data_IF_667581121664
#
_entry.id   IF_667581121664
#
_cell.length_a   1.000
_cell.length_b   1.000
_cell.length_c   1.000
_cell.angle_alpha   90.00
_cell.angle_beta   90.00
_cell.angle_gamma   90.00
#
_symmetry.space_group_name_H-M   'P 1'
#
loop_
_entity.id
_entity.type
_entity.pdbx_description
1 polymer ?
#
# COMPACT_ATOMS: atom_id res chain seq x y z
N UNK A 1 -1.84 -12.66 -21.13
CA UNK A 1 -1.79 -11.21 -22.02
C UNK A 1 -2.66 -10.01 -21.17
N UNK A 2 -3.85 -10.72 -20.91
CA UNK A 2 -4.87 -8.92 -20.13
C UNK A 2 -3.95 -9.15 -18.58
N UNK A 3 -3.85 -9.88 -17.72
CA UNK A 3 -2.57 -9.86 -16.46
C UNK A 3 -1.63 -9.33 -16.63
N UNK A 4 -0.95 -8.78 -17.52
CA UNK A 4 0.15 -8.21 -17.87
C UNK A 4 -0.04 -6.75 -18.54
N UNK A 5 -0.86 -6.77 -19.76
CA UNK A 5 -1.39 -4.98 -19.93
C UNK A 5 -2.17 -4.49 -18.03
N UNK A 6 -2.71 -4.68 -17.19
CA UNK A 6 -3.28 -4.29 -16.64
C UNK A 6 -1.94 -3.93 -15.28
N UNK A 7 -0.92 -5.03 -15.11
CA UNK A 7 -0.05 -5.27 -14.19
C UNK A 7 1.08 -4.41 -14.83
N UNK A 8 1.24 -3.92 -16.00
CA UNK A 8 1.87 -2.17 -16.56
C UNK A 8 1.50 -1.29 -16.12
N UNK A 9 -0.14 -1.31 -16.78
CA UNK A 9 -0.68 0.10 -16.22
C UNK A 9 -0.57 0.69 -15.15
N UNK A 10 -0.77 -0.34 -13.86
CA UNK A 10 -1.16 0.04 -12.43
C UNK A 10 0.63 0.15 -12.02
N UNK A 11 1.54 -0.35 -12.86
CA UNK A 11 2.68 -0.06 -12.11
C UNK A 11 3.09 0.95 -13.36
N UNK A 12 2.93 1.64 -13.99
CA UNK A 12 2.86 3.23 -14.74
C UNK A 12 2.48 3.84 -13.71
N UNK A 13 1.06 3.85 -12.93
CA UNK A 13 0.01 4.79 -11.89
C UNK A 13 1.49 4.52 -10.95
N UNK A 14 1.90 3.98 -10.24
CA UNK A 14 2.58 3.17 -9.38
C UNK A 14 3.96 4.52 -9.34
N UNK A 15 4.68 4.21 -10.54
CA UNK A 15 5.71 4.94 -10.81
C UNK A 15 5.62 6.31 -10.51
N UNK A 16 4.67 7.17 -11.27
CA UNK A 16 4.19 8.43 -11.12
C UNK A 16 3.83 9.06 -9.82
N UNK A 17 3.00 8.24 -9.05
CA UNK A 17 2.76 8.41 -7.66
C UNK A 17 4.24 8.06 -6.69
N UNK A 18 5.21 7.61 -7.13
CA UNK A 18 6.17 6.99 -6.33
C UNK A 18 7.39 8.84 -6.18
N UNK A 19 7.10 9.18 -7.62
CA UNK A 19 7.94 10.16 -7.83
C UNK A 19 7.79 11.41 -7.14
N UNK A 20 6.46 11.64 -7.39
CA UNK A 20 5.64 12.30 -6.25
C UNK A 20 5.54 12.49 -4.84
N UNK A 21 6.07 11.36 -4.60
CA UNK A 21 5.50 10.83 -3.06
C UNK A 21 7.16 11.44 -2.88
N UNK A 22 8.22 10.89 -3.50
CA UNK A 22 9.71 11.11 -3.20
C UNK A 22 9.81 12.66 -3.12
N UNK A 23 9.64 13.16 -4.13
CA UNK A 23 9.88 14.71 -4.50
C UNK A 23 9.33 15.42 -3.31
N UNK A 24 7.73 15.20 -2.63
CA UNK A 24 7.31 15.90 -1.22
C UNK A 24 8.01 15.36 -0.08
N UNK A 25 8.42 14.34 -0.26
CA UNK A 25 9.38 13.78 0.85
C UNK A 25 10.59 14.62 0.99
N UNK A 26 11.41 14.50 -0.28
CA UNK A 26 12.42 15.40 -0.23
C UNK A 26 12.68 17.33 -0.02
N UNK A 27 11.49 17.70 -0.38
CA UNK A 27 11.20 18.55 -0.14
C UNK A 27 10.90 19.69 0.99
N UNK A 28 9.78 18.47 1.73
CA UNK A 28 9.58 19.26 3.30
C UNK A 28 10.23 18.61 4.13
N UNK A 29 11.45 19.35 4.69
CA UNK A 29 12.46 19.09 5.59
C UNK A 29 11.90 19.43 7.05
N UNK A 30 10.80 19.62 7.35
CA UNK A 30 10.37 19.52 8.69
C UNK A 30 9.80 18.88 9.16
N UNK A 31 9.98 16.83 8.76
CA UNK A 31 9.42 16.03 9.33
C UNK A 31 9.54 15.14 10.05
N UNK A 32 9.78 14.74 11.46
CA UNK A 32 10.56 13.83 12.12
C UNK A 32 10.29 12.58 11.62
N UNK A 33 11.68 11.60 11.60
CA UNK A 33 11.15 10.45 10.88
C UNK A 33 11.33 10.30 9.31
N UNK A 34 11.72 11.33 8.78
CA UNK A 34 11.89 11.49 7.29
C UNK A 34 12.72 10.89 6.59
N UNK A 35 13.96 10.51 6.94
CA UNK A 35 14.51 9.33 6.61
C UNK A 35 13.85 8.00 6.33
N UNK A 36 13.26 7.78 7.25
CA UNK A 36 12.36 6.27 7.60
C UNK A 36 11.31 6.04 6.60
N UNK A 37 10.53 7.50 5.85
CA UNK A 37 9.85 7.17 5.25
C UNK A 37 9.97 7.05 3.80
N UNK A 38 11.25 7.60 3.45
CA UNK A 38 12.04 7.52 2.37
C UNK A 38 12.30 6.56 2.05
N UNK A 39 13.28 5.66 3.00
CA UNK A 39 13.34 4.40 2.94
C UNK A 39 12.50 3.46 2.81
N UNK A 40 11.08 3.48 3.50
CA UNK A 40 9.85 2.89 2.97
C UNK A 40 9.37 2.97 1.95
N UNK A 41 9.22 3.92 1.58
CA UNK A 41 9.15 4.21 -0.18
C UNK A 41 9.32 4.32 -1.25
N UNK A 42 11.06 4.26 -0.97
CA UNK A 42 12.11 3.21 -1.77
C UNK A 42 12.36 1.76 -2.05
N UNK A 43 11.93 1.07 -0.94
CA UNK A 43 11.65 -0.48 -0.58
C UNK A 43 10.61 -0.83 -1.18
N UNK A 44 10.04 -0.09 -0.64
CA UNK A 44 8.24 -0.85 -1.33
C UNK A 44 8.18 -0.59 -3.22
N UNK A 45 8.56 0.50 -3.14
CA UNK A 45 8.66 0.72 -4.82
C UNK A 45 9.88 -0.14 -5.61
N UNK A 46 10.70 -0.65 -4.99
CA UNK A 46 12.09 -2.31 -5.46
C UNK A 46 11.50 -2.99 -5.40
N UNK A 47 10.60 -3.73 -4.46
CA UNK A 47 10.21 -4.58 -3.85
C UNK A 47 9.16 -5.04 -5.09
N UNK A 48 8.05 -3.81 -5.18
CA UNK A 48 6.79 -4.40 -5.95
C UNK A 48 8.12 -4.20 -7.61
N UNK A 49 9.00 -3.42 -7.90
CA UNK A 49 9.42 -3.92 -9.15
C UNK A 49 10.55 -5.05 -9.45
N UNK A 50 10.83 -5.46 -8.81
CA UNK A 50 11.10 -6.85 -8.20
C UNK A 50 10.19 -7.92 -8.37
N UNK A 51 8.69 -7.64 -7.73
CA UNK A 51 8.04 -8.47 -8.25
C UNK A 51 7.41 -8.55 -9.43
N UNK A 52 7.31 -7.63 -9.99
CA UNK A 52 6.37 -7.42 -11.29
C UNK A 52 7.62 -7.89 -12.69
N UNK A 53 8.89 -7.57 -12.12
CA UNK A 53 9.65 -8.36 -12.77
C UNK A 53 9.77 -9.81 -13.38
N UNK A 54 9.73 -10.19 -12.04
CA UNK A 54 9.90 -12.02 -11.69
C UNK A 54 8.47 -12.30 -12.51
N UNK A 55 7.38 -11.82 -12.12
CA UNK A 55 5.80 -12.51 -12.63
C UNK A 55 5.71 -11.90 -14.44
N UNK A 56 6.54 -10.70 -14.85
CA UNK A 56 6.71 -10.89 -16.44
C UNK A 56 7.48 -11.77 -16.68
N UNK A 57 8.53 -12.30 -16.54
CA UNK A 57 9.41 -13.44 -16.84
C UNK A 57 8.91 -15.01 -16.74
N UNK A 58 7.98 -14.93 -15.51
CA UNK A 58 7.18 -16.33 -15.79
C UNK A 58 6.08 -16.28 -16.80
N UNK A 59 5.18 -15.33 -16.79
CA UNK A 59 4.47 -15.01 -17.72
C UNK A 59 4.83 -15.24 -19.52
N UNK A 60 6.35 -14.39 -19.74
CA UNK A 60 6.94 -14.27 -20.55
C UNK A 60 7.63 -16.41 -21.16
N UNK A 61 7.86 -16.64 -20.14
CA UNK A 61 8.35 -18.08 -19.88
C UNK A 61 6.71 -19.42 -20.35
N UNK A 62 5.83 -18.94 -19.75
CA UNK A 62 4.50 -19.75 -20.05
C UNK A 62 3.87 -19.68 -21.32
N UNK A 63 4.10 -18.42 -21.91
CA UNK A 63 3.70 -18.02 -23.34
C UNK A 63 4.66 -18.71 -24.36
N UNK A 64 6.07 -18.12 -24.00
CA UNK A 64 6.76 -19.14 -25.16
C UNK A 64 6.55 -20.74 -25.30
N UNK A 65 6.47 -21.52 -24.39
CA UNK A 65 6.29 -22.47 -23.97
C UNK A 65 4.75 -23.25 -25.08
N UNK A 66 3.64 -22.41 -24.69
CA UNK A 66 2.21 -22.66 -25.13
C UNK A 66 2.98 -22.64 -26.75
N UNK A 67 2.96 -21.46 -27.07
CA UNK A 67 3.61 -21.19 -28.74
C UNK A 67 4.28 -21.94 -29.34
N UNK A 68 5.45 -22.62 -28.81
CA UNK A 68 6.27 -23.81 -29.47
C UNK A 68 5.91 -24.88 -29.11
N UNK A 69 4.63 -25.55 -28.36
CA UNK A 69 3.89 -26.57 -27.92
C UNK A 69 3.24 -26.72 -29.51
N UNK A 70 2.49 -25.17 -29.40
CA UNK A 70 0.98 -24.97 -30.50
C UNK A 70 1.99 -25.55 -32.28
N UNK A 71 3.27 -24.82 -31.86
CA UNK A 71 3.76 -25.18 -33.39
C UNK A 71 4.38 -26.10 -33.92
N UNK A 72 4.58 -26.92 -32.91
CA UNK A 72 5.97 -27.98 -32.69
C UNK A 72 5.14 -29.46 -32.84
N UNK A 73 4.00 -29.44 -31.93
CA UNK A 73 3.22 -30.66 -31.34
C UNK A 73 4.24 -30.93 -30.11
N UNK A 74 5.13 -31.08 -29.80
CA UNK A 74 6.06 -31.60 -29.30
C UNK A 74 5.41 -32.30 -27.49
N UNK A 75 4.87 -32.94 -27.51
CA UNK A 75 4.40 -33.18 -25.91
C UNK A 75 5.58 -33.59 -25.25
N UNK A 76 6.84 -33.91 -25.45
CA UNK A 76 7.88 -34.04 -24.55
C UNK A 76 8.51 -33.28 -23.90
N UNK A 77 8.52 -31.91 -24.78
CA UNK A 77 9.42 -30.85 -24.21
C UNK A 77 8.30 -30.38 -23.39
N UNK A 78 7.46 -30.23 -23.90
CA UNK A 78 5.68 -29.84 -22.56
C UNK A 78 6.38 -30.58 -21.20
N UNK A 79 6.30 -31.76 -21.20
CA UNK A 79 6.18 -32.78 -19.89
C UNK A 79 7.00 -32.47 -19.57
N UNK A 80 8.08 -32.32 -20.13
CA UNK A 80 9.49 -32.11 -18.97
C UNK A 80 9.62 -30.94 -18.67
N UNK A 81 9.35 -29.88 -19.22
CA UNK A 81 8.73 -29.01 -18.67
C UNK A 81 7.90 -28.69 -17.32
N UNK A 82 6.86 -29.52 -17.76
CA UNK A 82 5.92 -29.99 -16.24
C UNK A 82 6.50 -30.88 -15.13
N UNK A 83 7.94 -31.54 -15.00
CA UNK A 83 8.10 -32.88 -14.79
C UNK A 83 9.46 -32.54 -13.99
N UNK A 84 10.50 -31.61 -14.84
CA UNK A 84 11.58 -31.55 -14.36
C UNK A 84 11.75 -30.05 -14.65
N UNK A 85 11.82 -29.05 -14.79
CA UNK A 85 12.07 -28.15 -14.75
C UNK A 85 12.83 -27.44 -13.08
N UNK A 86 13.84 -27.47 -13.31
CA UNK A 86 14.63 -27.18 -12.33
C UNK A 86 14.37 -25.38 -11.99
N UNK A 87 13.98 -24.55 -13.11
CA UNK A 87 13.60 -22.85 -12.73
C UNK A 87 12.41 -22.82 -11.80
N UNK A 88 11.38 -23.61 -12.46
CA UNK A 88 10.07 -23.38 -11.59
C UNK A 88 9.72 -23.09 -10.47
N UNK A 89 10.51 -24.12 -9.62
CA UNK A 89 10.40 -24.06 -8.18
C UNK A 89 11.36 -22.77 -7.71
N UNK A 90 12.46 -22.23 -8.15
CA UNK A 90 12.79 -20.74 -8.39
C UNK A 90 12.07 -19.57 -7.93
N UNK A 91 11.54 -19.76 -9.52
CA UNK A 91 10.23 -18.52 -9.73
C UNK A 91 9.28 -18.51 -8.87
N UNK A 92 8.68 -20.19 -8.60
CA UNK A 92 7.79 -19.97 -7.38
C UNK A 92 8.63 -19.62 -5.78
N UNK A 93 9.89 -19.58 -5.42
CA UNK A 93 10.01 -19.11 -4.21
C UNK A 93 10.38 -17.95 -4.29
N UNK A 94 10.75 -17.22 -5.66
CA UNK A 94 10.09 -15.82 -5.30
C UNK A 94 9.21 -14.92 -5.76
N UNK A 95 8.04 -16.08 -6.15
CA UNK A 95 6.82 -14.68 -6.14
C UNK A 95 6.17 -15.55 -4.60
N UNK A 96 6.13 -16.19 -4.26
CA UNK A 96 6.10 -16.04 -1.92
C UNK A 96 6.87 -14.91 -1.57
N UNK A 97 8.23 -15.09 -1.63
CA UNK A 97 9.12 -14.26 -0.83
C UNK A 97 8.93 -12.89 -1.18
N UNK A 98 8.55 -12.30 -2.35
CA UNK A 98 8.55 -11.17 -2.93
C UNK A 98 7.54 -10.49 -2.42
N UNK A 99 6.37 -10.83 -2.53
CA UNK A 99 5.25 -10.41 -1.88
C UNK A 99 4.98 -10.11 -0.04
N UNK A 100 5.50 -11.50 0.60
CA UNK A 100 5.82 -11.54 1.77
C UNK A 100 6.56 -10.24 2.39
N UNK A 101 7.63 -9.86 1.25
CA UNK A 101 8.93 -8.65 2.13
C UNK A 101 7.93 -7.37 1.40
N UNK A 102 6.99 -7.23 0.73
CA UNK A 102 6.52 -6.13 0.09
C UNK A 102 5.23 -5.81 1.35
N UNK A 103 4.28 -6.83 1.71
CA UNK A 103 3.23 -6.83 2.75
C UNK A 103 3.81 -6.70 4.31
N UNK A 104 4.98 -7.24 4.23
CA UNK A 104 5.70 -7.25 5.54
C UNK A 104 6.42 -5.39 6.04
N UNK A 105 6.40 -4.91 4.80
CA UNK A 105 7.43 -3.53 4.33
C UNK A 105 5.87 -2.53 4.69
N UNK A 106 4.95 -2.65 3.99
CA UNK A 106 3.69 -2.16 4.30
C UNK A 106 3.38 -2.12 5.69
N UNK A 107 2.78 -3.55 6.38
CA UNK A 107 2.54 -3.25 7.77
C UNK A 107 3.54 -2.27 8.64
N UNK A 108 5.09 -3.02 8.42
CA UNK A 108 6.12 -2.03 9.29
C UNK A 108 5.55 -0.82 8.96
N UNK A 109 5.05 0.16 8.25
CA UNK A 109 5.09 1.36 8.04
C UNK A 109 3.60 1.83 8.20
N UNK A 110 2.59 1.33 8.53
CA UNK A 110 1.97 1.37 8.95
C UNK A 110 1.29 1.14 10.57
N UNK A 111 2.03 0.43 10.96
CA UNK A 111 2.12 0.22 12.79
C UNK A 111 3.21 1.10 13.23
N UNK A 112 4.41 1.61 12.61
CA UNK A 112 5.06 2.43 12.94
C UNK A 112 4.73 4.28 12.82
N UNK A 113 3.53 4.18 11.77
CA UNK A 113 2.39 5.67 12.17
C UNK A 113 1.68 4.79 13.31
N UNK A 114 1.11 4.59 13.39
CA UNK A 114 0.25 4.06 14.42
C UNK A 114 0.60 3.66 16.15
N UNK A 115 2.45 3.56 16.20
CA UNK A 115 2.84 3.88 17.37
C UNK A 115 3.71 4.93 17.57
N UNK A 116 3.18 6.25 16.51
CA UNK A 116 4.25 6.95 16.81
C UNK A 116 2.96 8.11 17.16
N UNK A 117 1.64 7.64 16.38
CA UNK A 117 0.53 8.52 16.80
C UNK A 117 -0.31 7.72 18.52
N UNK A 118 -0.16 6.92 18.98
CA UNK A 118 -0.16 6.60 20.06
C UNK A 118 0.74 7.24 21.10
N UNK A 119 1.78 7.90 21.01
CA UNK A 119 2.81 8.42 21.80
C UNK A 119 3.19 7.28 22.62
N UNK A 120 3.44 6.12 21.92
CA UNK A 120 4.42 4.97 22.51
C UNK A 120 3.83 4.40 23.82
N UNK A 121 2.41 4.27 23.60
CA UNK A 121 1.85 3.64 24.69
C UNK A 121 1.56 1.79 24.19
N UNK A 122 2.71 1.61 25.88
CA UNK A 122 3.05 0.13 25.64
C UNK A 122 1.14 -0.98 25.40
N UNK A 123 0.61 -0.70 26.01
CA UNK A 123 -0.44 -1.30 25.54
C UNK A 123 -0.96 -1.71 24.73
N UNK A 124 -1.55 -0.44 23.40
CA UNK A 124 -1.75 -0.73 22.20
C UNK A 124 -0.92 -1.86 21.23
N UNK A 125 0.89 -0.98 21.56
CA UNK A 125 1.47 -1.41 20.56
C UNK A 125 2.33 -3.05 20.48
N UNK A 126 1.94 -3.29 22.28
CA UNK A 126 2.28 -5.01 22.43
C UNK A 126 1.40 -5.81 21.98
N UNK A 127 -0.14 -6.05 21.79
CA UNK A 127 -0.76 -6.64 20.91
C UNK A 127 -1.01 -6.75 19.66
N UNK A 128 -1.06 -5.52 18.72
CA UNK A 128 -0.29 -5.50 17.80
C UNK A 128 0.96 -5.66 17.18
N UNK A 129 1.84 -5.92 17.78
CA UNK A 129 3.26 -6.62 18.00
C UNK A 129 3.29 -7.79 17.79
N UNK A 130 2.80 -8.01 18.52
CA UNK A 130 2.59 -9.97 18.40
C UNK A 130 1.61 -10.35 17.61
N UNK A 131 0.58 -9.54 17.10
CA UNK A 131 -0.42 -10.10 15.81
C UNK A 131 0.73 -9.97 14.68
N UNK A 132 1.30 -8.83 14.52
CA UNK A 132 2.01 -9.10 13.13
C UNK A 132 3.02 -10.25 13.12
N UNK A 133 3.88 -10.15 14.47
CA UNK A 133 5.00 -11.46 13.84
C UNK A 133 4.11 -13.10 14.07
N UNK A 134 3.23 -12.95 15.03
CA UNK A 134 2.11 -14.18 14.61
C UNK A 134 2.07 -14.51 13.10
N UNK A 135 1.57 -13.38 12.50
CA UNK A 135 1.27 -13.82 10.58
C UNK A 135 2.08 -13.67 10.06
N UNK A 136 3.64 -13.40 10.34
CA UNK A 136 4.88 -12.89 9.64
C UNK A 136 5.25 -14.59 9.94
N UNK A 137 4.98 -15.05 11.06
CA UNK A 137 5.36 -16.50 11.44
C UNK A 137 4.49 -17.80 10.20
N UNK A 138 3.08 -17.35 10.57
CA UNK A 138 2.28 -18.11 9.94
C UNK A 138 2.68 -17.88 7.98
N UNK A 139 2.56 -16.57 7.28
CA UNK A 139 3.17 -16.52 5.93
C UNK A 139 4.41 -17.08 5.89
N UNK A 140 5.57 -17.21 6.82
CA UNK A 140 6.90 -18.14 6.24
C UNK A 140 6.35 -19.54 5.82
N UNK A 141 5.95 -20.17 7.05
CA UNK A 141 5.23 -21.80 7.08
C UNK A 141 4.65 -21.89 6.27
N UNK A 142 3.49 -20.50 5.43
CA UNK A 142 3.16 -21.13 4.74
C UNK A 142 3.88 -21.20 3.17
N UNK A 143 5.10 -20.51 2.86
CA UNK A 143 5.46 -20.07 1.70
C UNK A 143 6.59 -20.82 1.85
N UNK A 144 7.00 -21.43 2.75
CA UNK A 144 8.11 -23.15 2.96
C UNK A 144 7.01 -24.39 2.62
N UNK A 145 6.05 -24.13 3.04
CA UNK A 145 4.98 -25.39 2.07
C UNK A 145 4.91 -25.62 0.86
N UNK A 146 4.40 -24.52 0.62
CA UNK A 146 4.14 -24.25 -1.34
C UNK A 146 5.71 -24.21 -1.56
N UNK A 147 6.51 -23.91 -1.27
CA UNK A 147 8.17 -23.64 -2.35
C UNK A 147 8.59 -25.55 -2.23
N UNK A 148 8.28 -26.37 -1.06
CA UNK A 148 8.50 -27.61 -0.90
C UNK A 148 8.10 -28.63 -1.66
N UNK A 149 6.70 -28.62 -1.51
CA UNK A 149 5.17 -28.91 -2.44
C UNK A 149 5.42 -28.51 -4.10
N UNK A 150 5.83 -27.48 -4.55
CA UNK A 150 6.10 -27.14 -5.67
C UNK A 150 7.39 -28.05 -6.44
N UNK A 151 8.41 -28.53 -5.93
CA UNK A 151 9.68 -28.96 -6.27
C UNK A 151 9.17 -30.51 -6.81
N UNK A 152 7.92 -31.36 -6.34
CA UNK A 152 8.13 -32.64 -7.00
C UNK A 152 6.38 -32.38 -6.97
N UNK A 153 5.13 -32.53 -7.60
CA UNK A 153 4.07 -32.06 -7.71
C UNK A 153 3.63 -33.73 -7.58
N UNK A 154 4.25 -34.58 -8.39
CA UNK A 154 3.95 -36.17 -8.87
C UNK A 154 3.99 -36.98 -7.42
N UNK A 155 4.57 -36.23 -6.56
CA UNK A 155 5.00 -37.00 -4.91
C UNK A 155 3.52 -36.73 -4.02
N UNK A 156 2.75 -37.78 -3.91
CA UNK A 156 1.42 -37.32 -3.25
C UNK A 156 1.70 -36.47 -2.10
N UNK A 157 2.60 -36.67 -1.40
CA UNK A 157 2.89 -36.37 0.56
C UNK A 157 3.52 -34.87 0.10
N UNK A 158 4.30 -34.31 -1.15
CA UNK A 158 4.23 -32.91 -1.62
C UNK A 158 3.49 -31.98 -2.11
N UNK A 159 2.27 -32.65 -2.53
CA UNK A 159 1.36 -32.23 -3.36
C UNK A 159 0.39 -32.15 -2.11
N UNK A 160 0.45 -32.72 -0.74
CA UNK A 160 -0.68 -32.61 0.45
C UNK A 160 0.28 -31.59 0.85
N UNK A 161 1.40 -31.09 1.34
CA UNK A 161 2.14 -30.05 1.35
C UNK A 161 1.84 -28.67 0.78
N UNK A 162 1.74 -28.73 -0.23
CA UNK A 162 1.24 -27.68 -1.00
C UNK A 162 0.05 -27.01 -0.61
N UNK A 163 -1.03 -28.16 -0.94
CA UNK A 163 -2.54 -27.58 -0.58
C UNK A 163 -2.37 -27.09 0.91
N UNK A 164 -1.75 -27.87 1.73
CA UNK A 164 -1.42 -27.35 3.26
C UNK A 164 -1.54 -26.10 3.01
N UNK A 165 0.00 -25.71 2.71
CA UNK A 165 0.48 -24.39 2.70
C UNK A 165 -0.57 -23.08 1.68
N UNK A 166 -1.18 -23.99 0.92
CA UNK A 166 -2.23 -23.02 0.08
C UNK A 166 -3.72 -22.28 1.24
N UNK A 167 -4.06 -23.42 2.22
CA UNK A 167 -5.29 -23.47 2.93
C UNK A 167 -5.21 -22.60 4.55
N UNK A 168 -3.23 -22.41 4.64
CA UNK A 168 -2.27 -21.23 5.72
C UNK A 168 -2.52 -19.93 4.72
N UNK A 169 -2.03 -20.24 3.75
CA UNK A 169 -1.85 -18.96 2.82
C UNK A 169 -3.52 -17.99 2.89
N UNK A 170 -4.29 -18.48 2.51
CA UNK A 170 -5.84 -18.10 2.36
C UNK A 170 -6.31 -17.35 4.05
N UNK A 171 -6.18 -18.13 4.95
CA UNK A 171 -5.88 -17.72 6.20
C UNK A 171 -5.35 -16.94 6.52
N UNK A 172 -4.28 -16.45 6.27
CA UNK A 172 -3.45 -15.45 6.38
C UNK A 172 -3.74 -14.06 5.79
N UNK A 173 -3.91 -14.61 4.47
CA UNK A 173 -4.83 -12.91 3.97
C UNK A 173 -5.95 -12.35 4.26
N UNK A 174 -6.60 -13.27 4.49
CA UNK A 174 -7.82 -12.84 5.42
C UNK A 174 -7.37 -12.07 7.10
N UNK A 175 -6.09 -12.85 7.59
CA UNK A 175 -6.14 -12.51 8.77
C UNK A 175 -5.35 -10.75 8.64
N UNK A 176 -4.61 -11.25 7.33
CA UNK A 176 -4.06 -9.24 7.38
C UNK A 176 -4.89 -8.55 7.07
N UNK A 177 -5.50 -8.43 6.12
CA UNK A 177 -6.87 -7.71 5.72
C UNK A 177 -7.60 -7.18 7.19
N UNK A 178 -7.82 -8.18 8.22
CA UNK A 178 -8.49 -7.81 9.44
C UNK A 178 -7.30 -6.86 10.42
N UNK A 179 -6.34 -6.54 10.35
CA UNK A 179 -5.00 -6.26 11.31
C UNK A 179 -5.13 -4.96 9.80
N UNK A 180 -5.16 -4.82 8.50
CA UNK A 180 -5.12 -3.62 7.57
C UNK A 180 -5.74 -2.82 7.69
N UNK A 181 -7.78 -3.28 8.44
CA UNK A 181 -8.31 -2.12 8.34
C UNK A 181 -8.44 -1.78 10.16
N UNK A 182 -8.27 -2.54 10.88
CA UNK A 182 -7.92 -2.48 12.56
C UNK A 182 -7.03 -1.32 12.95
N UNK A 183 -5.81 -1.52 12.00
CA UNK A 183 -4.83 -0.16 12.29
C UNK A 183 -5.38 1.28 11.52
N UNK A 184 -5.77 0.73 10.33
CA UNK A 184 -6.19 1.85 9.94
C UNK A 184 -7.34 2.57 10.45
N UNK A 185 -8.53 1.81 11.06
CA UNK A 185 -9.48 2.43 11.98
C UNK A 185 -9.01 3.23 13.58
N UNK A 186 -7.85 2.77 13.70
CA UNK A 186 -7.09 2.96 14.98
C UNK A 186 -6.53 4.49 14.67
N UNK A 187 -5.83 4.35 13.61
CA UNK A 187 -5.05 5.54 13.34
C UNK A 187 -5.69 6.65 12.87
N UNK A 188 -7.39 6.14 12.52
CA UNK A 188 -8.47 7.43 12.09
C UNK A 188 -8.53 7.90 13.43
N UNK A 189 -8.68 7.45 14.34
CA UNK A 189 -9.97 7.28 15.49
C UNK A 189 -9.15 7.97 16.28
N UNK A 190 -7.71 7.76 16.29
CA UNK A 190 -6.63 8.74 17.10
C UNK A 190 -6.64 9.92 16.83
N UNK A 191 -6.48 10.26 15.81
CA UNK A 191 -6.34 11.22 14.76
C UNK A 191 -7.66 11.99 15.04
N UNK A 192 -8.81 11.56 15.37
CA UNK A 192 -10.20 12.05 15.68
C UNK A 192 -10.33 12.17 16.97
N UNK A 193 -10.12 11.79 17.91
CA UNK A 193 -9.79 11.91 19.58
C UNK A 193 -9.05 13.19 19.93
N UNK A 194 -7.22 13.40 18.98
CA UNK A 194 -6.50 14.45 19.07
C UNK A 194 -7.43 15.79 18.43
N UNK A 195 -8.13 15.50 17.14
CA UNK A 195 -8.75 16.53 16.99
C UNK A 195 -9.96 17.10 17.93
N UNK A 196 -10.57 16.60 18.55
CA UNK A 196 -11.56 16.97 19.42
C UNK A 196 -11.00 17.40 20.63
N UNK A 197 -9.90 17.36 21.28
CA UNK A 197 -9.24 17.50 22.64
C UNK A 197 -8.57 19.20 21.78
N UNK A 198 -7.82 19.31 20.69
CA UNK A 198 -7.35 19.94 19.91
C UNK A 198 -8.05 21.42 19.41
N UNK A 199 -9.08 20.99 19.25
CA UNK A 199 -10.46 21.85 19.12
C UNK A 199 -11.22 22.51 20.66
N UNK A 200 -11.15 21.95 21.58
CA UNK A 200 -11.62 22.83 22.65
C UNK A 200 -10.34 24.02 22.86
N UNK A 201 -9.09 23.95 22.72
CA UNK A 201 -8.49 25.05 22.76
C UNK A 201 -8.18 26.07 21.43
N UNK A 202 -8.32 25.34 20.26
CA UNK A 202 -7.65 26.38 18.91
C UNK A 202 -9.14 27.16 17.87
N UNK A 203 -10.60 26.09 18.05
CA UNK A 203 -11.67 26.77 17.55
C UNK A 203 -11.78 26.12 15.88
N UNK A 204 -13.21 26.09 15.52
CA UNK A 204 -13.68 25.04 14.53
C UNK A 204 -13.11 25.26 12.82
N UNK A 205 -11.97 26.03 12.78
CA UNK A 205 -10.99 25.76 11.37
C UNK A 205 -10.00 24.63 11.97
N UNK A 206 -9.42 23.93 12.76
CA UNK A 206 -9.38 23.37 13.09
C UNK A 206 -9.38 21.56 12.78
N UNK A 207 -11.21 21.95 13.26
CA UNK A 207 -11.71 20.62 13.16
C UNK A 207 -12.29 19.93 11.72
N UNK A 208 -11.93 20.97 10.60
CA UNK A 208 -12.03 21.03 9.11
C UNK A 208 -11.02 20.39 8.84
N UNK A 209 -9.60 20.77 8.92
CA UNK A 209 -8.20 20.34 8.89
C UNK A 209 -8.21 18.91 8.79
N UNK A 210 -8.27 18.72 10.60
CA UNK A 210 -8.59 17.38 10.39
C UNK A 210 -9.12 15.87 10.18
N UNK A 211 -10.48 16.17 10.15
CA UNK A 211 -11.24 15.98 9.06
C UNK A 211 -11.22 15.32 7.95
N UNK A 212 -10.49 16.52 7.17
CA UNK A 212 -9.56 16.19 5.92
C UNK A 212 -8.59 14.89 5.98
N UNK A 213 -7.97 15.16 6.61
CA UNK A 213 -7.02 14.06 6.93
C UNK A 213 -7.31 12.76 7.81
N UNK A 214 -8.27 12.57 8.28
CA UNK A 214 -9.04 11.66 8.75
C UNK A 214 -10.00 10.93 7.54
N UNK A 215 -10.81 11.09 6.73
CA UNK A 215 -11.07 10.99 5.56
C UNK A 215 -9.91 10.32 4.49
N UNK A 216 -9.25 11.13 4.15
CA UNK A 216 -7.64 10.95 3.85
C UNK A 216 -6.97 9.36 3.64
N UNK A 217 -7.36 9.77 5.32
CA UNK A 217 -6.30 8.24 5.86
C UNK A 217 -7.36 7.10 5.72
N UNK A 218 -8.64 7.09 5.65
CA UNK A 218 -9.44 6.12 5.40
C UNK A 218 -9.61 5.95 4.21
N UNK A 219 -9.71 6.36 3.14
CA UNK A 219 -10.60 6.13 1.85
C UNK A 219 -8.67 5.62 1.26
N UNK A 220 -7.68 6.41 1.56
CA UNK A 220 -6.59 5.62 0.74
C UNK A 220 -5.91 4.25 1.66
N UNK A 221 -6.52 4.04 2.97
CA UNK A 221 -6.13 3.03 4.03
C UNK A 221 -6.73 1.67 3.34
N UNK A 222 -8.28 2.28 3.32
CA UNK A 222 -9.06 1.20 2.95
C UNK A 222 -9.08 0.24 1.45
N UNK A 223 -8.06 0.92 0.44
CA UNK A 223 -7.89 0.92 -1.22
C UNK A 223 -7.22 -0.95 -0.46
N UNK A 224 -6.35 -0.68 0.16
CA UNK A 224 -5.68 -2.25 -0.04
C UNK A 224 -6.81 -3.62 0.63
N UNK A 225 -7.61 -3.60 1.86
CA UNK A 225 -8.26 -4.71 2.05
C UNK A 225 -9.64 -4.70 1.11
N UNK A 226 -9.90 -3.74 0.40
CA UNK A 226 -10.60 -3.58 -0.48
C UNK A 226 -10.42 -4.38 -1.74
N UNK A 227 -9.48 -4.50 -2.34
CA UNK A 227 -9.29 -5.25 -3.44
C UNK A 227 -8.40 -6.72 -3.00
N UNK A 228 -8.17 -6.57 -1.76
CA UNK A 228 -7.91 -8.23 -1.28
C UNK A 228 -9.09 -9.01 -1.16
N UNK A 229 -10.20 -8.03 -0.76
CA UNK A 229 -11.31 -9.11 -0.69
C UNK A 229 -11.73 -9.39 -2.29
N UNK A 230 -12.10 -8.62 -3.00
CA UNK A 230 -12.34 -8.47 -4.12
C UNK A 230 -11.46 -9.34 -5.15
N UNK A 231 -10.53 -9.78 -4.65
CA UNK A 231 -9.31 -10.73 -5.08
C UNK A 231 -9.70 -12.04 -4.67
N UNK A 232 -9.89 -11.96 -3.04
CA UNK A 232 -10.16 -13.82 -2.47
C UNK A 232 -11.91 -14.22 -3.17
N UNK A 233 -12.78 -13.13 -3.50
CA UNK A 233 -13.87 -13.09 -3.88
C UNK A 233 -14.18 -13.83 -5.69
N UNK A 234 -13.24 -13.04 -6.11
CA UNK A 234 -13.51 -13.53 -7.38
C UNK A 234 -12.41 -15.02 -7.59
N UNK A 235 -11.48 -15.39 -6.34
CA UNK A 235 -10.96 -16.43 -6.48
C UNK A 235 -12.04 -17.24 -6.62
N UNK A 236 -12.13 -17.51 -5.19
CA UNK A 236 -13.67 -18.58 -4.55
C UNK A 236 -14.81 -18.65 -5.50
N UNK A 237 -15.32 -17.66 -6.37
CA UNK A 237 -16.70 -17.71 -7.44
C UNK A 237 -16.06 -18.37 -8.45
N UNK A 238 -15.20 -17.46 -9.22
CA UNK A 238 -15.00 -18.22 -10.50
C UNK A 238 -13.87 -18.96 -10.98
N UNK A 239 -12.51 -19.32 -9.75
CA UNK A 239 -12.02 -20.68 -9.56
C UNK A 239 -11.48 -20.75 -8.80
N UNK A 240 -12.59 -21.64 -7.75
CA UNK A 240 -12.42 -22.30 -6.47
C UNK A 240 -11.11 -23.42 -6.67
N UNK A 241 -10.87 -23.92 -8.04
CA UNK A 241 -9.80 -25.33 -8.25
C UNK A 241 -8.69 -24.92 -8.40
N UNK A 242 -8.45 -23.26 -8.15
CA UNK A 242 -7.43 -22.75 -9.13
C UNK A 242 -7.14 -23.69 -10.15
N UNK A 243 -8.08 -23.52 -11.36
CA UNK A 243 -7.63 -24.14 -12.16
C UNK A 243 -7.42 -23.29 -13.60
N UNK A 244 -7.11 -22.24 -13.41
CA UNK A 244 -6.61 -20.66 -14.27
C UNK A 244 -8.32 -20.77 -15.08
N UNK A 245 -9.72 -21.02 -14.81
CA UNK A 245 -10.31 -20.48 -14.97
C UNK A 245 -10.92 -19.32 -15.42
N UNK A 246 -10.24 -18.22 -14.16
CA UNK A 246 -10.36 -17.40 -14.42
C UNK A 246 -10.12 -16.20 -15.23
N UNK A 247 -10.26 -15.52 -15.71
CA UNK A 247 -9.53 -14.58 -17.51
C UNK A 247 -9.10 -13.62 -16.81
N UNK A 248 -8.94 -13.58 -15.24
CA UNK A 248 -7.80 -12.36 -14.92
C UNK A 248 -7.58 -12.74 -13.12
N UNK A 249 -6.09 -12.07 -13.04
CA UNK A 249 -5.91 -12.34 -11.84
C UNK A 249 -5.76 -11.29 -10.74
N UNK A 250 -6.51 -10.68 -9.98
CA UNK A 250 -6.73 -9.68 -8.88
C UNK A 250 -5.44 -9.83 -8.09
N UNK A 251 -5.14 -11.00 -7.64
CA UNK A 251 -3.61 -10.77 -6.83
C UNK A 251 -2.52 -9.99 -7.22
N UNK A 252 -2.00 -9.80 -8.84
CA UNK A 252 -1.32 -8.99 -9.48
C UNK A 252 -1.33 -7.61 -9.40
N UNK A 253 -2.68 -7.26 -8.58
CA UNK A 253 -2.91 -5.77 -8.68
C UNK A 253 -2.99 -5.21 -7.11
N UNK A 254 -3.15 -6.07 -5.99
CA UNK A 254 -3.27 -6.29 -4.77
C UNK A 254 -2.23 -6.42 -4.32
N UNK A 255 -0.78 -6.93 -4.50
CA UNK A 255 0.07 -6.82 -4.56
C UNK A 255 0.84 -5.03 -4.35
N UNK A 256 0.73 -4.33 -5.80
CA UNK A 256 0.98 -3.20 -5.78
C UNK A 256 0.19 -2.06 -5.13
N UNK A 257 -1.05 -2.50 -5.03
CA UNK A 257 -2.01 -1.75 -3.94
C UNK A 257 -1.16 -1.52 -2.59
N UNK A 258 -0.93 -2.45 -2.21
CA UNK A 258 -0.10 -2.31 -0.88
C UNK A 258 1.00 -1.86 -0.75
N UNK A 259 1.13 -1.27 -2.03
CA UNK A 259 2.77 0.04 -2.19
C UNK A 259 2.26 1.07 -2.32
N UNK A 260 0.86 1.19 -3.43
CA UNK A 260 0.43 2.29 -3.45
C UNK A 260 -0.31 2.75 -2.29
N UNK A 261 -1.31 2.23 -1.67
CA UNK A 261 -1.98 2.87 -0.39
C UNK A 261 -1.08 3.93 0.34
N UNK A 262 -0.21 3.79 1.13
CA UNK A 262 0.84 4.02 1.82
C UNK A 262 1.19 5.52 1.00
N UNK A 263 1.44 5.04 -0.13
CA UNK A 263 2.20 6.35 -0.87
C UNK A 263 0.76 7.85 -1.09
N UNK A 264 -0.09 7.13 -1.34
CA UNK A 264 -1.12 8.24 -1.34
C UNK A 264 -1.20 8.69 -0.45
N UNK A 265 -1.36 8.05 0.87
CA UNK A 265 -1.66 8.78 2.21
C UNK A 265 -0.42 9.97 2.51
N UNK A 266 0.92 9.41 1.86
CA UNK A 266 1.83 10.22 2.26
C UNK A 266 1.51 11.83 1.06
N UNK A 267 1.42 11.57 -0.17
CA UNK A 267 0.57 12.74 -1.25
C UNK A 267 -0.18 13.54 -1.13
N UNK A 268 -1.42 12.72 -0.33
CA UNK A 268 -2.41 13.41 0.07
C UNK A 268 -2.41 14.64 0.89
N UNK A 269 -1.69 13.82 2.61
CA UNK A 269 -1.54 14.63 3.78
C UNK A 269 -0.41 15.69 3.34
N UNK A 270 0.77 15.76 2.36
CA UNK A 270 1.24 16.86 1.92
C UNK A 270 0.27 17.52 1.52
N UNK A 271 -0.23 17.20 0.57
CA UNK A 271 -1.23 18.81 0.06
C UNK A 271 -2.36 19.22 0.41
N UNK A 272 -2.82 18.40 1.56
CA UNK A 272 -3.67 19.55 2.60
C UNK A 272 -2.79 20.00 2.76
N UNK A 273 -1.63 20.66 3.38
CA UNK A 273 -0.78 21.07 3.55
C UNK A 273 -0.57 22.00 2.86
N UNK A 274 -0.27 22.05 1.45
CA UNK A 274 0.23 22.91 0.45
C UNK A 274 -1.57 24.30 0.48
N UNK A 275 -2.25 23.56 0.29
CA UNK A 275 -3.30 23.82 -0.01
C UNK A 275 -3.98 25.15 1.17
N UNK A 276 -3.10 24.66 2.38
CA UNK A 276 -3.44 25.63 3.75
C UNK A 276 -1.79 26.71 3.81
N UNK A 277 -0.98 26.42 3.37
CA UNK A 277 0.15 27.61 3.24
C UNK A 277 -0.43 29.11 2.30
N UNK A 278 -1.42 28.30 1.19
CA UNK A 278 -1.33 29.27 0.27
C UNK A 278 -2.66 29.82 0.78
N UNK A 279 -3.80 29.45 1.55
CA UNK A 279 -4.73 30.20 1.97
C UNK A 279 -4.79 30.60 3.32
N UNK A 280 -3.82 30.19 4.53
CA UNK A 280 -3.65 31.20 5.40
C UNK A 280 -2.48 32.58 4.43
N UNK A 281 -1.45 32.73 4.04
CA UNK A 281 -0.78 33.55 3.42
C UNK A 281 -1.69 34.60 2.71
N UNK A 282 -2.84 33.98 2.12
CA UNK A 282 -4.17 35.04 1.33
C UNK A 282 -5.06 35.53 2.40
N UNK A 283 -5.35 35.02 3.48
CA UNK A 283 -5.81 35.54 4.92
C UNK A 283 -5.12 36.71 5.83
N UNK A 284 -3.42 36.69 5.38
CA UNK A 284 -2.91 37.22 6.36
C UNK A 284 -2.73 38.63 5.28
N UNK A 285 -2.09 38.16 4.08
CA UNK A 285 -2.16 39.56 2.79
C UNK A 285 -3.51 40.28 2.98
N UNK A 286 -4.48 39.63 3.50
CA UNK A 286 -5.97 40.20 2.90
C UNK A 286 -6.24 41.49 4.02
N UNK A 287 -5.95 40.71 5.49
CA UNK A 287 -5.61 41.68 6.90
C UNK A 287 -4.98 42.57 6.55
N UNK A 288 -3.29 42.89 5.72
CA UNK A 288 -3.01 43.75 5.30
C UNK A 288 -2.98 44.78 4.39
N UNK A 289 -3.71 44.72 3.42
CA UNK A 289 -4.65 45.44 2.49
C UNK A 289 -5.96 45.61 3.09
N UNK A 290 -6.01 45.38 4.26
CA UNK A 290 -7.26 46.32 5.09
C UNK A 290 -7.10 47.16 5.59
N UNK A 291 -5.83 46.79 6.84
CA UNK A 291 -4.72 47.99 7.38
C UNK A 291 -4.74 49.40 6.91
N UNK A 292 -4.23 49.17 5.50
CA UNK A 292 -3.46 50.42 4.62
C UNK A 292 -4.59 51.62 3.92
N UNK A 293 -6.00 51.03 4.38
CA UNK A 293 -7.08 51.80 4.28
C UNK A 293 -7.77 52.36 5.15
N UNK A 294 -7.16 52.51 6.61
CA UNK A 294 -8.02 53.10 7.60
C UNK A 294 -7.54 54.72 8.22
N UNK A 295 -6.58 54.75 7.07
CA UNK A 295 -5.68 56.48 7.60
C UNK A 295 -6.00 57.54 6.89
N UNK A 296 -6.68 57.46 5.88
CA UNK A 296 -7.15 58.77 4.92
C UNK A 296 -8.31 59.09 4.69
N UNK A 297 -8.90 59.70 5.61
CA UNK A 297 -10.41 61.01 5.41
C UNK A 297 -9.91 60.93 7.08
N UNK A 298 -10.49 62.64 7.16
CA UNK A 298 -10.81 63.58 7.74
C UNK A 298 -9.35 63.53 8.66
N UNK A 299 -9.12 64.99 8.55
CA UNK A 299 -8.43 66.36 9.50
C UNK A 299 -8.13 66.97 8.10
N UNK A 300 -8.80 68.05 7.91
CA UNK A 300 -8.44 69.43 7.07
C UNK A 300 -9.80 70.51 7.46
N UNK A 301 -10.12 70.83 8.36
CA UNK A 301 -11.26 71.88 8.38
C UNK A 301 -10.29 73.42 9.17
N UNK A 302 -10.19 73.96 8.34
CA UNK A 302 -9.26 75.68 8.80
C UNK A 302 -9.67 76.42 9.75
N UNK A 303 -9.33 77.06 10.48
CA UNK A 303 -9.57 77.96 11.72
C UNK A 303 -8.26 79.15 11.67
N UNK A 304 -7.74 79.96 10.95
CA UNK A 304 -7.73 81.53 11.52
C UNK A 304 -6.86 82.74 10.30
N UNK A 305 -7.67 83.54 9.80
CA UNK A 305 -7.01 84.90 9.43
C UNK A 305 -7.78 85.88 10.39
N UNK A 306 -7.25 86.80 11.52
CA UNK A 306 -7.00 88.12 11.48
C UNK A 306 -6.73 88.80 10.08
#
# INVERSE_FOLDING_TARGET
>A
MVNLTVMLYIYGIYTVLFIISLCILICQQNRPNRALYVFFTIALFTLTSANNIVLTFDYARQAILEFTFTKNQDWESFLAYLQLDAVGPIIVALEMVLPLCLVTMADIMLLHRCYVMWNSSKCVAFPMIFLMVTLAVCEVVASVFQIIGAINTADPARWQLFLQGNTINTAFWLADMGVNIILTLLTAGRIWWCSQEAQRLLGPAIKTKYNTIIVIILESGLLYPTFLIAAIVLQELVDPDNKGLAPFSLWIVTYQVAGIAPTLIIIRAAGGKTVEHTSTDQVVSSLHFANGRGSESENSDIRSHV
#
